data_IF_232483836661
#
_entry.id   IF_232483836661
#
_cell.length_a   1.000
_cell.length_b   1.000
_cell.length_c   1.000
_cell.angle_alpha   90.00
_cell.angle_beta   90.00
_cell.angle_gamma   90.00
#
_symmetry.space_group_name_H-M   'P 1'
#
loop_
_entity.id
_entity.type
_entity.pdbx_description
1 polymer ?
#
# COMPACT_ATOMS: atom_id res chain seq x y z
N UNK A 1 18.19 -13.03 4.65
CA UNK A 1 18.43 -13.02 3.10
C UNK A 1 18.29 -12.00 2.47
N UNK A 2 19.83 -11.97 1.49
CA UNK A 2 19.98 -10.85 0.51
C UNK A 2 19.21 -10.84 -0.48
N UNK A 3 18.41 -10.02 -1.39
CA UNK A 3 17.96 -9.88 -2.65
C UNK A 3 18.52 -9.19 -3.63
N UNK A 4 19.40 -8.41 -2.76
CA UNK A 4 20.26 -7.53 -4.00
C UNK A 4 20.88 -7.65 -5.11
N UNK A 5 19.85 -7.40 -6.32
CA UNK A 5 20.41 -7.77 -7.60
C UNK A 5 19.25 -8.48 -8.33
N UNK A 6 18.50 -9.46 -7.64
CA UNK A 6 17.69 -10.30 -7.69
C UNK A 6 16.23 -9.80 -8.17
N UNK A 7 15.48 -10.62 -9.03
CA UNK A 7 14.24 -10.27 -9.08
C UNK A 7 13.13 -11.15 -8.83
N UNK A 8 12.75 -10.54 -7.74
CA UNK A 8 11.36 -11.46 -7.00
C UNK A 8 10.15 -11.49 -7.63
N UNK A 9 9.95 -12.85 -7.80
CA UNK A 9 8.38 -13.09 -7.81
C UNK A 9 8.03 -13.60 -7.07
N UNK A 10 6.81 -12.73 -7.31
CA UNK A 10 5.23 -12.36 -6.11
C UNK A 10 4.42 -12.90 -6.58
N UNK A 11 3.29 -13.82 -6.21
CA UNK A 11 1.93 -13.88 -6.65
C UNK A 11 1.02 -13.50 -5.36
N UNK A 12 0.04 -12.78 -5.67
CA UNK A 12 -1.08 -11.44 -4.69
C UNK A 12 -2.13 -11.95 -5.67
N UNK A 13 -3.62 -12.41 -4.15
CA UNK A 13 -4.64 -12.59 -5.17
C UNK A 13 -5.05 -11.35 -5.59
N UNK A 14 -5.52 -10.52 -4.05
CA UNK A 14 -6.07 -9.15 -4.61
C UNK A 14 -4.80 -7.72 -5.51
N UNK A 15 -3.80 -7.86 -4.52
CA UNK A 15 -2.34 -6.89 -5.40
C UNK A 15 -2.50 -6.96 -6.61
N UNK A 16 -2.80 -8.31 -7.73
CA UNK A 16 -2.63 -8.86 -8.89
C UNK A 16 -3.96 -7.99 -9.29
N UNK A 17 -5.39 -8.21 -8.61
CA UNK A 17 -6.04 -8.02 -9.27
C UNK A 17 -6.22 -6.06 -9.36
N UNK A 18 -5.94 -5.67 -8.48
CA UNK A 18 -6.10 -3.98 -8.49
C UNK A 18 -5.03 -3.58 -9.60
N UNK A 19 -3.97 -4.38 -9.88
CA UNK A 19 -3.18 -3.89 -10.88
C UNK A 19 -3.94 -4.10 -12.36
N UNK A 20 -4.32 -5.05 -12.67
CA UNK A 20 -5.38 -5.34 -13.58
C UNK A 20 -6.66 -4.48 -13.77
N UNK A 21 -7.43 -4.44 -12.34
CA UNK A 21 -8.41 -3.00 -12.70
C UNK A 21 -8.31 -1.98 -13.52
N UNK A 22 -6.86 -1.55 -12.64
CA UNK A 22 -6.22 -0.07 -13.24
C UNK A 22 -5.66 0.06 -14.46
N UNK A 23 -5.52 -0.88 -15.04
CA UNK A 23 -5.02 -0.97 -16.65
C UNK A 23 -5.38 0.16 -17.74
N UNK A 24 -6.70 1.08 -17.21
CA UNK A 24 -6.90 2.22 -17.96
C UNK A 24 -6.41 3.90 -17.42
N UNK A 25 -5.52 3.65 -15.94
CA UNK A 25 -4.45 4.43 -15.28
C UNK A 25 -3.39 4.89 -16.35
N UNK A 26 -2.83 5.91 -16.30
CA UNK A 26 -1.85 6.38 -17.55
C UNK A 26 -0.34 6.12 -16.53
N UNK A 27 -0.27 6.27 -15.42
CA UNK A 27 0.50 5.07 -14.38
C UNK A 27 -0.23 4.76 -13.34
N UNK A 28 0.31 3.46 -12.64
CA UNK A 28 -0.17 2.42 -11.89
C UNK A 28 1.18 2.93 -10.48
N UNK A 29 0.81 3.16 -9.50
CA UNK A 29 1.89 3.57 -8.19
C UNK A 29 1.51 3.09 -6.87
N UNK A 30 2.02 1.94 -6.56
CA UNK A 30 1.91 1.26 -5.19
C UNK A 30 2.03 2.04 -3.79
N UNK A 31 0.56 2.38 -3.28
CA UNK A 31 0.46 2.62 -2.13
C UNK A 31 0.83 1.85 -0.46
N UNK A 32 1.22 2.00 0.40
CA UNK A 32 0.90 1.23 1.85
C UNK A 32 1.78 2.54 2.74
N UNK A 33 1.39 1.80 3.95
CA UNK A 33 1.60 3.31 4.96
C UNK A 33 3.37 3.48 5.18
N UNK A 34 4.21 2.26 4.67
CA UNK A 34 5.46 2.19 4.96
C UNK A 34 6.44 3.29 4.03
N UNK A 35 5.32 3.78 2.57
CA UNK A 35 5.83 4.49 1.14
C UNK A 35 5.13 5.62 1.63
N UNK A 36 4.35 6.16 2.40
CA UNK A 36 2.84 6.85 2.40
C UNK A 36 2.86 7.97 1.93
N UNK A 37 3.99 8.46 2.94
CA UNK A 37 4.70 10.15 2.35
C UNK A 37 5.52 10.46 1.00
N UNK A 38 6.16 9.25 0.32
CA UNK A 38 6.96 9.14 -0.33
C UNK A 38 6.30 8.95 -1.91
N UNK A 39 4.91 8.87 -1.63
CA UNK A 39 4.18 8.06 -2.67
C UNK A 39 3.54 9.62 -2.97
N UNK A 40 2.96 10.02 -1.56
CA UNK A 40 1.93 11.71 -1.37
C UNK A 40 3.03 12.50 -2.56
N UNK A 41 4.44 12.76 -2.13
CA UNK A 41 5.26 13.74 -2.46
C UNK A 41 5.86 13.06 -4.16
N UNK A 42 6.00 11.91 -4.45
CA UNK A 42 6.01 11.58 -5.71
C UNK A 42 4.66 12.21 -6.89
N UNK A 43 3.57 12.29 -6.74
CA UNK A 43 2.18 12.55 -6.96
C UNK A 43 2.30 13.71 -7.10
N UNK A 44 2.23 14.49 -5.71
CA UNK A 44 2.34 16.22 -5.95
C UNK A 44 3.58 16.84 -6.60
N UNK A 45 4.57 15.98 -7.26
CA UNK A 45 5.84 16.72 -7.92
C UNK A 45 5.13 16.36 -9.41
N UNK A 46 4.61 15.27 -9.72
CA UNK A 46 4.02 14.62 -11.10
C UNK A 46 3.05 15.96 -11.42
N UNK A 47 1.49 16.31 -10.43
CA UNK A 47 1.01 17.18 -10.72
C UNK A 47 -0.09 16.21 -11.50
N UNK A 48 -0.44 15.27 -11.53
CA UNK A 48 -1.32 14.94 -12.41
C UNK A 48 -3.06 15.48 -12.46
N UNK A 49 -3.83 15.68 -13.53
CA UNK A 49 -5.27 16.25 -13.58
C UNK A 49 -6.24 15.72 -12.49
N UNK A 50 -5.78 14.24 -12.39
CA UNK A 50 -6.58 13.17 -12.05
C UNK A 50 -5.88 12.13 -10.52
N UNK A 51 -6.12 11.97 -9.86
CA UNK A 51 -5.58 10.64 -9.05
C UNK A 51 -6.60 10.13 -7.93
N UNK A 52 -6.62 8.45 -8.37
CA UNK A 52 -7.54 7.66 -7.71
C UNK A 52 -6.75 6.98 -6.61
N UNK A 53 -7.23 7.34 -6.06
CA UNK A 53 -6.65 6.09 -4.47
C UNK A 53 -7.50 4.95 -4.80
N UNK A 54 -7.04 3.77 -4.79
CA UNK A 54 -7.70 2.70 -4.74
C UNK A 54 -7.68 1.86 -3.86
N UNK A 55 -8.09 1.65 -2.02
CA UNK A 55 -8.44 0.42 -1.68
C UNK A 55 -8.91 -0.54 -2.04
N UNK A 56 -7.96 -1.65 -2.24
CA UNK A 56 -8.26 -2.90 -2.74
C UNK A 56 -9.45 -3.48 -2.03
N UNK A 57 -9.27 -3.83 -0.31
CA UNK A 57 -9.88 -4.31 0.16
C UNK A 57 -9.16 -5.80 0.17
N UNK A 58 -10.43 -6.84 0.16
CA UNK A 58 -10.37 -8.18 0.07
C UNK A 58 -10.12 -8.40 -1.43
N UNK A 59 -9.27 -7.92 -2.62
CA UNK A 59 -9.53 -8.21 -3.64
C UNK A 59 -11.03 -7.68 -4.33
N UNK A 60 -11.05 -6.37 -4.19
CA UNK A 60 -12.31 -5.84 -4.31
C UNK A 60 -13.46 -6.33 -3.95
N UNK A 61 -13.79 -7.51 -3.32
CA UNK A 61 -15.07 -8.43 -2.90
C UNK A 61 -15.42 -7.50 -1.53
N UNK A 62 -14.64 -6.96 -0.83
CA UNK A 62 -15.03 -6.32 0.68
C UNK A 62 -13.97 -5.60 1.08
N UNK A 63 -14.54 -4.10 1.75
CA UNK A 63 -13.82 -3.16 2.33
C UNK A 63 -12.78 -3.52 3.02
N UNK A 64 -11.39 -3.24 3.06
CA UNK A 64 -11.00 -3.46 4.78
C UNK A 64 -10.09 -2.52 5.35
N UNK A 65 -10.51 -2.31 6.72
CA UNK A 65 -9.96 -1.08 7.22
C UNK A 65 -8.76 -0.37 7.41
N UNK A 66 -7.40 -1.55 7.21
CA UNK A 66 -6.27 -1.58 6.77
C UNK A 66 -5.84 0.06 5.95
N UNK A 67 -7.01 -0.79 4.67
CA UNK A 67 -6.73 0.14 3.16
C UNK A 67 -7.13 1.03 3.03
N UNK A 68 -8.51 1.07 3.47
CA UNK A 68 -9.30 2.38 3.83
C UNK A 68 -8.36 3.55 4.65
N UNK A 69 -7.99 2.81 5.46
CA UNK A 69 -7.11 4.00 6.46
C UNK A 69 -5.98 4.13 5.69
N UNK A 70 -4.94 3.22 4.81
CA UNK A 70 -3.97 3.80 4.23
C UNK A 70 -4.74 4.98 3.09
N UNK A 71 -5.25 4.86 2.26
CA UNK A 71 -6.09 5.49 0.96
C UNK A 71 -6.52 6.95 2.38
N UNK A 72 -6.88 7.07 2.95
CA UNK A 72 -7.57 8.12 3.88
C UNK A 72 -5.99 9.09 4.09
N UNK A 73 -4.82 8.04 4.60
CA UNK A 73 -3.94 9.28 5.02
C UNK A 73 -3.12 9.39 3.79
N UNK A 74 -3.15 8.93 2.71
CA UNK A 74 -2.20 8.99 1.74
C UNK A 74 -2.88 10.52 1.31
N UNK A 75 -4.03 10.38 1.17
CA UNK A 75 -5.23 11.46 0.39
C UNK A 75 -5.05 13.31 1.32
N UNK A 76 -4.68 13.05 2.58
CA UNK A 76 -4.61 13.58 3.78
C UNK A 76 -3.11 14.47 3.23
N UNK A 77 -1.92 13.70 2.95
CA UNK A 77 -0.73 14.10 2.43
C UNK A 77 -0.85 15.18 1.42
N UNK A 78 -1.37 14.33 -0.07
CA UNK A 78 -2.03 15.28 -0.95
C UNK A 78 -2.80 16.27 -0.91
N UNK A 79 -3.11 16.62 0.20
CA UNK A 79 -4.10 17.65 0.53
C UNK A 79 -3.09 18.60 1.45
N UNK A 80 -2.14 18.28 1.13
CA UNK A 80 -1.35 19.19 1.87
C UNK A 80 -1.24 19.15 3.84
N UNK A 81 -1.75 18.55 3.61
CA UNK A 81 -2.43 17.95 5.26
C UNK A 81 -1.24 17.40 6.12
N UNK A 82 -0.67 17.70 7.57
CA UNK A 82 -0.08 16.65 8.56
C UNK A 82 -0.95 15.45 9.13
N UNK A 83 -1.56 14.66 8.68
CA UNK A 83 -2.24 13.63 9.18
C UNK A 83 -1.32 12.62 10.70
N UNK A 84 -2.34 12.81 11.81
CA UNK A 84 -2.02 12.36 12.75
C UNK A 84 -1.56 10.98 13.31
N UNK A 85 -0.38 10.46 13.14
CA UNK A 85 -0.01 8.97 12.87
C UNK A 85 -0.27 8.83 13.85
N UNK A 86 -0.46 9.19 15.42
CA UNK A 86 -0.98 8.16 16.29
C UNK A 86 -2.04 7.95 16.22
N UNK A 87 -3.00 8.88 15.64
CA UNK A 87 -4.66 8.45 15.15
C UNK A 87 -4.79 7.57 14.59
N UNK A 88 -4.24 7.29 13.18
CA UNK A 88 -3.73 5.86 12.31
C UNK A 88 -3.48 4.66 13.01
N UNK A 89 -2.43 4.88 13.77
CA UNK A 89 -1.97 3.63 14.36
C UNK A 89 -3.17 3.04 15.38
N UNK A 90 -3.58 3.78 15.95
CA UNK A 90 -4.70 3.52 17.25
C UNK A 90 -5.60 2.54 16.54
N UNK A 91 -6.02 3.38 15.43
CA UNK A 91 -7.11 2.83 14.51
C UNK A 91 -7.08 2.01 14.02
N UNK A 92 -5.50 1.31 13.38
CA UNK A 92 -5.32 0.45 12.09
C UNK A 92 -5.25 -0.99 13.48
N UNK A 93 -5.03 -0.65 14.69
CA UNK A 93 -4.15 -1.27 16.15
C UNK A 93 -5.86 -2.15 16.82
N UNK A 94 -6.81 -1.14 16.60
CA UNK A 94 -8.11 -1.29 17.27
C UNK A 94 -8.73 -2.47 15.74
N UNK A 95 -8.51 -2.26 14.42
CA UNK A 95 -9.60 -2.39 13.35
C UNK A 95 -9.99 -4.16 13.55
N UNK A 96 -10.86 -4.96 13.61
CA UNK A 96 -11.34 -5.99 13.41
C UNK A 96 -10.03 -6.85 12.50
N UNK A 97 -9.97 -6.04 11.20
CA UNK A 97 -8.68 -6.92 10.16
C UNK A 97 -7.85 -6.88 10.84
N UNK A 98 -7.35 -6.16 11.78
CA UNK A 98 -5.91 -5.97 12.63
C UNK A 98 -5.77 -7.51 13.94
N UNK A 99 -7.06 -7.57 14.13
CA UNK A 99 -7.12 -8.67 15.20
C UNK A 99 -6.10 -9.95 14.95
N UNK A 100 -6.45 -10.51 13.00
CA UNK A 100 -5.60 -11.59 13.11
C UNK A 100 -4.16 -11.29 13.25
N UNK A 101 -3.64 -10.68 13.74
CA UNK A 101 -2.42 -10.55 14.05
C UNK A 101 -1.87 -10.63 15.30
N UNK A 102 -2.94 -10.53 16.17
CA UNK A 102 -2.58 -10.80 17.83
C UNK A 102 -3.06 -11.84 18.39
N UNK A 103 -3.85 -12.69 16.98
CA UNK A 103 -4.29 -14.44 17.84
C UNK A 103 -3.44 -15.53 17.33
N UNK A 104 -2.88 -15.97 18.73
CA UNK A 104 -1.38 -16.84 18.33
C UNK A 104 -2.14 -17.79 17.46
N UNK A 105 -3.42 -18.15 17.62
CA UNK A 105 -3.91 -18.78 16.62
C UNK A 105 -3.62 -19.01 14.77
N UNK A 106 -3.52 -17.65 14.69
CA UNK A 106 -3.30 -17.30 13.63
C UNK A 106 -1.72 -17.40 12.62
N UNK A 107 -1.26 -18.41 12.85
CA UNK A 107 0.28 -18.51 12.46
C UNK A 107 0.58 -17.85 11.41
N UNK A 108 -0.49 -17.44 10.38
CA UNK A 108 0.00 -17.05 8.63
C UNK A 108 0.08 -15.33 9.08
N UNK A 109 -0.20 -14.60 10.24
CA UNK A 109 -0.29 -13.80 10.62
C UNK A 109 0.46 -13.56 11.49
N UNK A 110 1.86 -13.40 11.50
CA UNK A 110 2.57 -13.42 13.13
C UNK A 110 2.35 -11.66 13.20
N UNK A 111 2.26 -11.30 14.59
CA UNK A 111 2.23 -10.05 15.12
C UNK A 111 3.27 -8.73 14.38
N UNK A 112 4.64 -9.73 14.09
CA UNK A 112 5.64 -8.96 13.64
C UNK A 112 5.10 -8.30 12.04
N UNK A 113 4.63 -8.69 11.52
CA UNK A 113 3.86 -8.42 10.10
C UNK A 113 3.27 -6.61 10.30
N UNK A 114 2.43 -7.11 11.73
CA UNK A 114 1.47 -5.77 11.40
C UNK A 114 2.55 -4.47 12.20
N UNK A 115 3.40 -4.57 12.71
CA UNK A 115 4.62 -3.65 12.95
C UNK A 115 4.93 -3.24 11.75
N UNK A 116 5.45 -4.02 11.13
CA UNK A 116 6.39 -4.17 9.44
C UNK A 116 5.62 -3.17 8.47
N UNK A 117 4.16 -3.05 8.55
CA UNK A 117 3.30 -2.86 7.85
C UNK A 117 2.57 -1.34 8.46
N UNK A 118 2.93 -1.09 9.20
CA UNK A 118 2.40 -0.56 10.21
C UNK A 118 3.85 0.98 10.48
N UNK A 119 4.73 0.59 10.00
CA UNK A 119 6.35 1.35 10.39
C UNK A 119 5.93 2.45 9.39
N UNK A 120 5.07 3.68 9.52
CA UNK A 120 4.87 4.84 9.04
C UNK A 120 5.89 5.39 7.78
N UNK A 121 5.68 5.53 6.49
CA UNK A 121 6.97 6.27 6.26
C UNK A 121 8.37 6.12 6.11
N UNK A 122 8.79 4.56 6.55
CA UNK A 122 10.22 3.86 6.56
C UNK A 122 10.23 3.88 5.38
N UNK A 123 9.88 4.08 4.61
CA UNK A 123 10.78 3.90 2.59
C UNK A 123 10.78 5.54 2.42
N UNK A 124 11.56 5.72 1.26
CA UNK A 124 11.73 6.88 0.78
C UNK A 124 11.12 6.71 -0.56
N UNK A 125 10.71 5.78 -1.35
CA UNK A 125 10.41 5.14 -2.78
C UNK A 125 9.33 4.90 -3.05
N UNK A 126 8.74 4.96 -4.00
CA UNK A 126 8.04 4.49 -4.89
C UNK A 126 7.73 3.12 -6.02
N UNK A 127 6.85 2.64 -5.60
CA UNK A 127 7.07 1.09 -6.08
C UNK A 127 5.73 1.62 -7.76
N UNK A 128 6.44 1.34 -8.95
CA UNK A 128 5.98 2.13 -10.11
C UNK A 128 5.43 0.92 -10.92
N UNK A 129 4.24 0.62 -11.25
CA UNK A 129 3.92 -0.62 -11.76
C UNK A 129 4.14 -0.56 -13.64
N UNK A 130 4.70 -1.13 -14.10
CA UNK A 130 5.01 -0.94 -16.08
C UNK A 130 4.74 -2.48 -16.62
N UNK A 131 4.34 -2.59 -18.14
CA UNK A 131 3.70 -3.90 -18.33
C UNK A 131 4.75 -4.24 -19.29
N UNK A 132 5.34 -5.16 -18.77
CA UNK A 132 6.22 -6.28 -19.71
C UNK A 132 5.52 -7.16 -20.08
N UNK A 133 5.33 -6.97 -21.62
CA UNK A 133 4.58 -7.71 -22.15
C UNK A 133 3.64 -8.60 -21.32
N UNK A 134 3.69 -9.90 -21.36
CA UNK A 134 2.42 -10.18 -20.71
C UNK A 134 2.48 -10.44 -18.54
N UNK A 135 3.18 -9.62 -18.04
CA UNK A 135 3.80 -9.67 -16.93
C UNK A 135 3.81 -8.03 -16.41
N UNK A 136 3.37 -8.12 -15.10
CA UNK A 136 3.22 -6.73 -14.63
C UNK A 136 4.34 -6.61 -13.58
N UNK A 137 5.81 -5.62 -14.02
CA UNK A 137 7.02 -5.24 -13.36
C UNK A 137 6.83 -4.32 -12.67
N UNK A 138 7.69 -4.14 -11.10
CA UNK A 138 7.18 -3.37 -10.25
C UNK A 138 8.61 -2.78 -9.87
N UNK A 139 8.79 -1.63 -10.04
CA UNK A 139 10.34 -1.05 -10.06
C UNK A 139 10.41 0.10 -9.03
N UNK A 140 11.40 0.20 -8.60
CA UNK A 140 11.61 1.26 -7.18
C UNK A 140 12.45 2.13 -8.38
N UNK A 141 11.81 3.61 -7.39
CA UNK A 141 12.20 4.58 -8.21
C UNK A 141 12.34 5.56 -6.97
#
# INVERSE_FOLDING_TARGET
TDFSGKTAVMSTSAGTCGIICAKKADEIVLGSFVCAKAVADYILKKRPDTVTLVALGNAGLKKTDEDELCAAYIKELLQGKSPDEEYYLDRLRHSPDAQRFFDPAKKHSPEGDFYCASDLNRFDFVMKVQRQGKYMEIIKE
#
